data_IF_980490446408
#
_entry.id   IF_980490446408
#
_cell.length_a   1.000
_cell.length_b   1.000
_cell.length_c   1.000
_cell.angle_alpha   90.00
_cell.angle_beta   90.00
_cell.angle_gamma   90.00
#
_symmetry.space_group_name_H-M   'P 1'
#
loop_
_entity.id
_entity.type
_entity.pdbx_description
1 polymer ?
#
# COMPACT_ATOMS: atom_id res chain seq x y z
N UNK A 1 -1.73 -24.69 33.11
CA UNK A 1 -1.04 -25.23 31.50
C UNK A 1 -1.57 -24.27 30.89
N UNK A 2 -1.43 -23.18 29.96
CA UNK A 2 -1.96 -22.73 29.33
C UNK A 2 -1.25 -23.52 27.90
N UNK A 3 -2.10 -24.09 27.04
CA UNK A 3 -1.66 -24.87 25.93
C UNK A 3 -1.71 -23.57 24.71
N UNK A 4 -0.15 -23.54 24.25
CA UNK A 4 -0.13 -22.51 23.38
C UNK A 4 -0.70 -22.71 21.93
N UNK A 5 -1.41 -22.50 21.31
CA UNK A 5 -2.50 -22.66 20.34
C UNK A 5 -1.51 -22.22 19.38
N UNK A 6 -0.41 -22.85 18.92
CA UNK A 6 0.21 -23.00 17.73
C UNK A 6 -0.77 -22.91 16.65
N UNK A 7 -1.24 -22.10 16.35
CA UNK A 7 -1.95 -21.24 15.06
C UNK A 7 -1.11 -22.00 13.97
N UNK A 8 -0.59 -23.07 13.41
CA UNK A 8 -0.19 -23.44 12.25
C UNK A 8 -1.20 -22.38 11.38
N UNK A 9 -0.97 -21.19 11.17
CA UNK A 9 -1.29 -20.42 10.17
C UNK A 9 -0.92 -21.09 8.62
N UNK A 10 -1.63 -21.64 8.28
CA UNK A 10 -1.56 -22.39 6.78
C UNK A 10 -1.25 -20.64 6.12
N UNK A 11 -0.43 -19.81 5.63
CA UNK A 11 0.11 -19.09 5.28
C UNK A 11 -0.28 -19.57 3.68
N UNK A 12 -1.47 -19.29 3.28
CA UNK A 12 -1.57 -19.23 1.94
C UNK A 12 -0.60 -18.54 1.10
N UNK A 13 0.21 -19.69 0.75
CA UNK A 13 1.68 -19.03 0.15
C UNK A 13 0.76 -18.45 -1.51
N UNK A 14 -0.41 -18.44 -1.65
CA UNK A 14 -0.03 -17.63 -3.20
C UNK A 14 -0.91 -16.73 -2.84
N UNK A 15 -0.74 -16.10 -1.57
CA UNK A 15 -1.81 -15.02 -1.10
C UNK A 15 -0.62 -13.71 -1.23
N UNK A 16 0.91 -13.99 -1.23
CA UNK A 16 2.18 -13.60 -0.27
C UNK A 16 3.08 -13.91 -1.39
N UNK A 17 3.88 -12.07 -1.73
CA UNK A 17 5.03 -12.25 -2.70
C UNK A 17 5.81 -11.73 -2.41
N UNK A 18 6.79 -11.75 -2.56
CA UNK A 18 8.05 -11.05 -2.83
C UNK A 18 8.15 -9.30 -2.80
N UNK A 19 8.83 -8.48 -2.18
CA UNK A 19 8.73 -7.14 -2.51
C UNK A 19 8.99 -6.58 -3.42
N UNK A 20 10.24 -7.28 -4.27
CA UNK A 20 10.21 -7.00 -5.52
C UNK A 20 9.09 -7.48 -6.61
N UNK A 21 8.25 -8.73 -6.27
CA UNK A 21 7.30 -9.32 -7.36
C UNK A 21 6.40 -7.54 -7.03
N UNK A 22 5.81 -7.30 -5.72
CA UNK A 22 5.05 -6.36 -5.87
C UNK A 22 5.36 -5.05 -6.43
N UNK A 23 6.61 -4.86 -6.23
CA UNK A 23 7.09 -3.28 -6.85
C UNK A 23 6.92 -3.50 -8.84
N UNK A 24 7.23 -4.57 -8.99
CA UNK A 24 6.95 -5.10 -10.70
C UNK A 24 5.63 -4.80 -11.02
N UNK A 25 4.68 -5.49 -9.97
CA UNK A 25 3.17 -5.84 -10.63
C UNK A 25 2.62 -4.22 -10.70
N UNK A 26 2.50 -3.63 -9.42
CA UNK A 26 1.89 -2.32 -9.19
C UNK A 26 2.91 -1.42 -9.88
N UNK A 27 3.50 -1.78 -10.43
CA UNK A 27 4.60 -0.59 -10.98
C UNK A 27 4.84 0.64 -9.99
N UNK A 28 5.19 0.36 -8.96
CA UNK A 28 5.46 1.14 -7.51
C UNK A 28 7.24 0.88 -7.08
N UNK A 29 8.05 1.81 -7.20
CA UNK A 29 9.28 1.78 -6.30
C UNK A 29 9.17 0.85 -5.43
N UNK A 30 10.30 0.13 -5.09
CA UNK A 30 10.99 -0.54 -3.82
C UNK A 30 10.46 0.46 -2.53
N UNK A 31 10.83 0.93 -2.70
CA UNK A 31 11.12 2.08 -1.32
C UNK A 31 10.31 2.52 -0.60
N UNK A 32 8.83 2.89 -1.96
CA UNK A 32 7.44 3.42 -1.31
C UNK A 32 7.02 2.08 -0.66
N UNK A 33 7.00 0.90 -1.74
CA UNK A 33 6.33 0.28 -0.91
C UNK A 33 6.53 -0.53 0.67
N UNK A 34 7.90 -0.36 0.68
CA UNK A 34 9.01 -0.31 2.19
C UNK A 34 8.18 0.66 3.08
N UNK A 35 7.93 1.84 2.73
CA UNK A 35 7.68 2.85 3.38
C UNK A 35 6.20 2.99 3.75
N UNK A 36 5.28 1.76 2.99
CA UNK A 36 4.34 1.73 3.25
C UNK A 36 3.57 0.71 4.45
N UNK A 37 5.37 -0.44 3.80
CA UNK A 37 4.84 -1.20 5.32
C UNK A 37 5.49 -0.71 6.46
N UNK A 38 6.10 0.36 6.57
CA UNK A 38 6.71 0.89 7.51
C UNK A 38 5.76 2.01 8.66
N UNK A 39 4.61 2.24 7.66
CA UNK A 39 3.43 2.79 8.11
C UNK A 39 2.06 1.92 8.62
N UNK A 40 2.45 0.41 8.53
CA UNK A 40 1.68 -0.48 8.62
C UNK A 40 0.05 -0.36 7.93
N UNK A 41 0.41 0.11 6.63
CA UNK A 41 -0.30 0.24 5.50
C UNK A 41 -0.43 -1.36 4.52
N UNK A 42 0.52 -1.56 4.62
CA UNK A 42 0.06 -3.15 4.35
C UNK A 42 0.60 -4.56 4.99
N UNK A 43 0.45 -5.36 4.97
CA UNK A 43 -0.06 -6.77 5.82
C UNK A 43 1.18 -7.39 4.89
N UNK A 44 2.28 -7.62 6.23
CA UNK A 44 3.67 -8.72 5.66
C UNK A 44 3.42 -9.72 6.87
N UNK A 45 4.32 -10.52 6.40
CA UNK A 45 4.77 -11.94 7.09
C UNK A 45 6.16 -12.23 7.09
N UNK A 46 7.23 -12.08 7.95
CA UNK A 46 8.47 -12.62 8.16
C UNK A 46 8.63 -14.24 7.85
N UNK A 47 9.36 -14.52 7.48
CA UNK A 47 9.88 -16.16 7.44
C UNK A 47 11.03 -16.14 8.72
N UNK A 48 11.29 -17.20 9.06
CA UNK A 48 11.95 -17.76 10.05
C UNK A 48 13.44 -17.76 9.62
N UNK A 49 13.76 -17.59 8.16
CA UNK A 49 15.12 -17.20 7.60
C UNK A 49 14.94 -15.55 7.40
N UNK A 50 14.51 -14.66 7.80
CA UNK A 50 14.36 -13.05 7.60
C UNK A 50 14.03 -13.10 6.46
N UNK A 51 13.41 -13.85 5.51
CA UNK A 51 12.94 -13.18 4.34
C UNK A 51 10.99 -12.95 4.58
N UNK A 52 10.68 -11.66 4.19
CA UNK A 52 9.82 -10.87 4.11
C UNK A 52 8.91 -10.88 2.74
N UNK A 53 7.52 -11.28 3.36
CA UNK A 53 6.49 -11.23 1.93
C UNK A 53 5.37 -10.42 2.11
N UNK A 54 5.34 -9.96 0.92
CA UNK A 54 4.03 -8.74 1.50
C UNK A 54 2.49 -9.65 0.66
N UNK A 55 1.31 -9.29 2.04
CA UNK A 55 -0.11 -10.16 1.31
C UNK A 55 -0.30 -9.44 -0.40
N UNK A 56 -0.25 -9.69 -1.17
CA UNK A 56 -0.50 -8.80 -2.56
C UNK A 56 -2.08 -8.41 -2.34
N UNK A 57 -3.24 -9.01 -1.86
CA UNK A 57 -3.93 -7.98 -1.96
C UNK A 57 -4.44 -6.77 -0.81
N UNK A 58 -3.29 -6.87 -0.02
CA UNK A 58 -3.30 -5.35 0.76
C UNK A 58 -2.19 -4.45 0.28
N UNK A 59 -1.41 -4.69 -0.42
CA UNK A 59 -0.73 -3.58 -1.47
C UNK A 59 -1.89 -3.40 -2.82
N UNK A 60 -2.28 -4.16 -3.13
CA UNK A 60 -3.35 -3.92 -4.02
C UNK A 60 -4.10 -2.54 -3.53
N UNK A 61 -4.71 -2.83 -2.43
CA UNK A 61 -5.92 -2.22 -1.85
C UNK A 61 -5.11 -0.98 -0.89
N UNK A 62 -4.08 -0.56 -0.91
CA UNK A 62 -2.85 0.26 -0.84
C UNK A 62 -2.63 1.32 -2.07
N UNK A 63 -2.69 0.41 -3.00
CA UNK A 63 -2.34 1.47 -4.18
C UNK A 63 -3.60 1.72 -4.77
N UNK A 64 -4.63 1.59 -4.56
CA UNK A 64 -6.11 2.07 -4.94
C UNK A 64 -6.19 2.84 -3.95
N UNK A 65 -6.21 3.02 -2.94
CA UNK A 65 -6.47 4.23 -1.70
C UNK A 65 -5.31 5.26 -2.52
N UNK A 66 -4.25 4.96 -2.61
CA UNK A 66 -2.90 5.87 -2.48
C UNK A 66 -3.16 6.94 -4.10
N UNK A 67 -4.31 6.22 -4.96
CA UNK A 67 -4.37 6.62 -6.13
C UNK A 67 -6.04 7.57 -6.40
N UNK A 68 -6.69 7.20 -5.32
CA UNK A 68 -7.87 8.05 -5.11
C UNK A 68 -7.66 8.85 -4.55
N UNK A 69 -6.46 9.02 -3.61
CA UNK A 69 -6.30 10.57 -2.38
C UNK A 69 -5.13 11.25 -3.55
N UNK A 70 -4.53 11.10 -4.54
CA UNK A 70 -3.83 11.62 -5.66
C UNK A 70 -4.83 12.14 -6.57
N UNK A 71 -6.09 11.96 -7.17
CA UNK A 71 -6.90 12.17 -7.68
C UNK A 71 -7.62 13.54 -6.91
N UNK A 72 -8.40 13.07 -5.87
CA UNK A 72 -8.85 14.13 -4.72
C UNK A 72 -7.98 15.33 -4.72
N UNK A 73 -6.92 15.22 -4.64
CA UNK A 73 -5.66 16.38 -4.14
C UNK A 73 -5.54 17.31 -5.62
N UNK A 74 -5.63 16.56 -7.25
CA UNK A 74 -5.50 17.31 -8.04
C UNK A 74 -6.95 17.92 -8.34
N UNK A 75 -7.88 17.37 -8.41
CA UNK A 75 -9.32 17.99 -8.43
C UNK A 75 -9.52 19.14 -7.56
N UNK A 76 -9.04 19.44 -6.12
CA UNK A 76 -9.00 20.34 -5.30
C UNK A 76 -8.11 21.50 -5.64
N UNK A 77 -7.21 20.94 -5.91
CA UNK A 77 -6.49 22.13 -6.66
C UNK A 77 -6.59 22.94 -8.08
N UNK A 78 -6.99 21.75 -9.00
CA UNK A 78 -7.90 22.69 -9.97
C UNK A 78 -9.60 23.45 -9.87
N UNK A 79 -10.15 22.92 -9.19
CA UNK A 79 -11.01 24.04 -7.86
C UNK A 79 -10.24 25.29 -7.79
N UNK A 80 -9.17 25.04 -6.47
CA UNK A 80 -8.84 26.29 -6.15
C UNK A 80 -7.87 27.05 -7.64
N UNK A 81 -7.66 26.67 -8.68
CA UNK A 81 -6.96 27.43 -9.52
C UNK A 81 -8.18 28.40 -10.28
N UNK A 82 -9.32 27.70 -10.51
CA UNK A 82 -11.04 28.12 -11.37
C UNK A 82 -11.41 29.43 -10.27
N UNK A 83 -11.51 28.95 -9.11
CA UNK A 83 -11.56 29.95 -8.15
C UNK A 83 -10.73 31.24 -7.79
N UNK A 84 -9.26 31.18 -8.24
CA UNK A 84 -8.58 32.44 -8.36
C UNK A 84 -8.70 32.82 -9.18
N UNK A 85 -8.68 32.25 -10.50
CA UNK A 85 -9.11 33.04 -11.71
C UNK A 85 -10.16 33.83 -12.33
N UNK A 86 -11.37 33.22 -11.24
CA UNK A 86 -12.59 33.90 -11.79
C UNK A 86 -12.63 35.20 -10.39
N UNK A 87 -11.67 35.11 -9.58
CA UNK A 87 -11.20 36.32 -8.23
C UNK A 87 -10.41 37.10 -9.03
N UNK A 88 -9.47 37.11 -9.95
CA UNK A 88 -8.95 38.05 -10.45
C UNK A 88 -9.06 38.98 -11.87
N UNK A 89 -10.52 38.56 -12.23
CA UNK A 89 -11.41 38.83 -13.38
C UNK A 89 -12.59 39.85 -13.36
N UNK A 90 -13.11 40.16 -11.27
CA UNK A 90 -13.73 41.16 -11.07
C UNK A 90 -13.43 42.22 -10.41
#
# INVERSE_FOLDING_TARGET
MIEARTEEMMINTDQYASPAYCARKFDVPRSTIQSAKDRGEIDFVTFQCGTEMYRVASVEQWQIDREQERIKLAEKKMQADIARSRKASS
#
